data_IF_690016544069
#
_entry.id   IF_690016544069
#
_cell.length_a   1.000
_cell.length_b   1.000
_cell.length_c   1.000
_cell.angle_alpha   90.00
_cell.angle_beta   90.00
_cell.angle_gamma   90.00
#
_symmetry.space_group_name_H-M   'P 1'
#
loop_
_entity.id
_entity.type
_entity.pdbx_description
1 polymer ?
#
# COMPACT_ATOMS: atom_id res chain seq x y z
N UNK A 1 -11.24 22.28 14.49
CA UNK A 1 -10.68 21.16 13.65
C UNK A 1 -9.97 21.40 12.66
N UNK A 2 -8.91 20.58 12.77
CA UNK A 2 -7.88 21.01 12.03
C UNK A 2 -7.93 19.83 11.11
N UNK A 3 -8.09 20.36 9.40
CA UNK A 3 -7.62 19.38 8.56
C UNK A 3 -6.31 18.32 8.80
N UNK A 4 -6.34 17.05 8.89
CA UNK A 4 -5.13 16.46 9.65
C UNK A 4 -4.77 15.80 7.70
N UNK A 5 -4.31 16.50 7.53
CA UNK A 5 -3.02 16.00 6.75
C UNK A 5 -3.32 14.65 5.82
N UNK A 6 -4.13 14.96 4.63
CA UNK A 6 -4.36 13.81 3.78
C UNK A 6 -3.32 13.40 2.96
N UNK A 7 -2.16 14.40 3.15
CA UNK A 7 -0.93 14.15 2.37
C UNK A 7 -0.22 12.84 3.24
N UNK A 8 -0.53 12.32 4.20
CA UNK A 8 0.25 11.23 4.82
C UNK A 8 0.50 9.97 4.61
N UNK A 9 -0.84 9.54 3.64
CA UNK A 9 -1.42 8.11 3.73
C UNK A 9 -0.50 7.68 2.38
N UNK A 10 0.26 7.97 1.84
CA UNK A 10 0.36 7.30 0.51
C UNK A 10 1.91 8.40 0.78
N UNK A 11 2.67 7.11 0.65
CA UNK A 11 4.41 7.50 0.65
C UNK A 11 5.29 7.43 -0.50
N UNK A 12 6.12 7.77 -0.78
CA UNK A 12 6.95 7.44 -2.26
C UNK A 12 8.24 6.74 -1.49
N UNK A 13 8.19 5.89 -2.51
CA UNK A 13 9.64 4.85 -1.45
C UNK A 13 10.32 4.70 -2.37
N UNK A 14 10.82 5.03 -3.69
CA UNK A 14 12.05 4.92 -4.61
C UNK A 14 12.99 4.51 -4.33
N UNK A 15 13.99 5.16 -3.28
CA UNK A 15 15.05 5.64 -2.73
C UNK A 15 15.82 4.16 -1.99
N UNK A 16 13.90 3.45 -1.58
CA UNK A 16 14.17 2.12 -0.74
C UNK A 16 14.22 0.79 -1.30
N UNK A 17 13.26 1.19 -2.86
CA UNK A 17 12.89 -0.02 -3.55
C UNK A 17 13.47 0.09 -4.79
N UNK A 18 14.81 -0.05 -5.20
CA UNK A 18 15.33 0.12 -6.47
C UNK A 18 14.89 -1.43 -7.21
N UNK A 19 15.35 -1.49 -8.91
CA UNK A 19 15.31 -1.80 -9.48
C UNK A 19 15.31 -3.94 -9.25
N UNK A 20 16.62 -3.63 -8.60
CA UNK A 20 17.13 -4.76 -8.13
C UNK A 20 17.33 -5.67 -6.75
N UNK A 21 16.84 -4.80 -5.66
CA UNK A 21 16.69 -5.04 -4.25
C UNK A 21 15.78 -4.06 -3.75
N UNK A 22 14.57 -4.58 -2.92
CA UNK A 22 14.04 -4.11 -2.14
C UNK A 22 14.38 -4.29 -0.47
N UNK A 23 14.70 -3.17 -0.03
CA UNK A 23 15.66 -3.27 1.59
C UNK A 23 14.39 -3.34 2.05
N UNK A 24 13.74 -4.17 2.48
CA UNK A 24 12.41 -4.75 3.20
C UNK A 24 12.78 -4.06 4.48
N UNK A 25 14.03 -4.38 5.37
CA UNK A 25 13.81 -3.93 6.73
C UNK A 25 14.03 -2.34 6.94
N UNK A 26 14.01 -1.10 5.91
CA UNK A 26 14.26 -0.23 5.74
C UNK A 26 12.50 0.13 5.55
N UNK A 27 11.76 -0.69 4.67
CA UNK A 27 10.12 -0.07 4.10
C UNK A 27 9.65 -0.62 5.89
N UNK A 28 10.09 -1.54 6.27
CA UNK A 28 9.18 -2.76 7.55
C UNK A 28 9.07 -0.91 8.84
N UNK A 29 10.47 -0.39 8.77
CA UNK A 29 10.82 0.34 9.76
C UNK A 29 9.98 1.88 9.29
N UNK A 30 9.80 2.09 7.80
CA UNK A 30 9.38 3.27 8.12
C UNK A 30 7.54 3.21 8.07
N UNK A 31 7.20 1.81 7.84
CA UNK A 31 5.74 1.66 8.22
C UNK A 31 5.41 1.71 9.52
N UNK A 32 6.19 0.81 10.50
CA UNK A 32 6.64 0.89 11.83
C UNK A 32 5.89 2.50 12.59
N UNK A 33 7.08 3.31 11.75
CA UNK A 33 7.15 4.61 12.40
C UNK A 33 6.12 5.20 12.22
N UNK A 34 5.63 5.36 10.99
CA UNK A 34 4.11 5.71 10.86
C UNK A 34 3.10 5.19 11.64
N UNK A 35 2.86 3.93 11.93
CA UNK A 35 2.08 3.02 12.47
C UNK A 35 2.03 2.76 13.89
N UNK A 36 2.90 2.55 14.37
CA UNK A 36 3.26 2.82 16.00
C UNK A 36 3.16 0.87 16.05
N UNK A 37 3.28 0.22 15.37
CA UNK A 37 3.12 -1.50 15.17
C UNK A 37 4.25 -2.04 14.37
N UNK A 38 4.52 -3.10 14.91
CA UNK A 38 6.00 -3.90 14.13
C UNK A 38 5.06 -4.57 12.85
N UNK A 39 5.54 -4.82 11.73
CA UNK A 39 5.18 -5.31 10.49
C UNK A 39 5.78 -6.09 10.01
N UNK A 40 5.17 -7.25 9.01
CA UNK A 40 6.51 -7.69 8.23
C UNK A 40 6.02 -7.54 6.73
N UNK A 41 7.08 -7.13 5.65
CA UNK A 41 6.79 -7.17 4.35
C UNK A 41 6.55 -8.92 3.78
N UNK A 42 5.09 -9.13 3.54
CA UNK A 42 5.06 -10.71 2.94
C UNK A 42 5.88 -10.74 1.79
N UNK A 43 6.63 -11.65 1.77
CA UNK A 43 7.68 -12.20 0.37
C UNK A 43 6.61 -12.58 -0.86
N UNK A 44 5.71 -13.02 -0.82
CA UNK A 44 4.73 -13.39 -2.30
C UNK A 44 3.70 -12.04 -2.45
N UNK A 45 4.63 -11.84 -3.57
CA UNK A 45 3.43 -10.90 -4.65
C UNK A 45 1.69 -11.22 -4.39
N UNK A 46 1.13 -10.42 -4.03
CA UNK A 46 -0.20 -11.04 -4.45
C UNK A 46 -0.59 -10.32 -5.82
N UNK A 47 -0.92 -11.04 -7.04
CA UNK A 47 -1.61 -10.54 -7.94
C UNK A 47 -2.54 -10.56 -7.85
N UNK A 48 -3.58 -9.76 -7.68
CA UNK A 48 -4.89 -9.62 -7.62
C UNK A 48 -5.82 -9.63 -8.74
N UNK A 49 -6.44 -10.62 -9.41
CA UNK A 49 -7.21 -10.97 -10.34
C UNK A 49 -8.81 -11.53 -9.91
N UNK A 50 -8.95 -10.78 -8.99
CA UNK A 50 -10.62 -11.04 -8.69
C UNK A 50 -10.70 -9.72 -7.86
N UNK A 51 -11.79 -8.91 -7.66
CA UNK A 51 -12.51 -7.92 -6.36
C UNK A 51 -11.91 -8.49 -4.93
N UNK A 52 -10.95 -8.53 -4.50
CA UNK A 52 -10.21 -8.72 -2.94
C UNK A 52 -10.78 -7.10 -2.31
N UNK A 53 -11.04 -7.59 -0.74
CA UNK A 53 -10.86 -6.19 -0.34
C UNK A 53 -9.97 -6.62 0.92
N UNK A 54 -9.17 -5.50 1.29
CA UNK A 54 -8.46 -5.96 2.88
C UNK A 54 -8.45 -5.27 3.49
N UNK A 55 -8.59 -4.89 5.22
CA UNK A 55 -8.84 -4.52 5.79
C UNK A 55 -7.68 -3.98 6.87
N UNK A 56 -7.30 -2.83 7.19
CA UNK A 56 -6.49 -2.12 7.73
C UNK A 56 -6.07 -2.56 9.42
N UNK A 57 -6.89 -3.75 9.95
CA UNK A 57 -6.61 -4.71 11.13
C UNK A 57 -5.84 -5.69 10.74
N UNK A 58 -5.67 -6.21 9.65
CA UNK A 58 -4.74 -7.63 9.04
C UNK A 58 -3.82 -6.47 8.45
N UNK A 59 -3.81 -6.14 7.42
CA UNK A 59 -2.95 -5.27 6.69
C UNK A 59 -2.91 -3.75 6.85
N UNK A 60 -2.07 -3.43 7.67
CA UNK A 60 -1.70 -1.83 8.14
C UNK A 60 -1.58 -0.87 7.12
N UNK A 61 -0.35 -1.83 5.92
CA UNK A 61 -0.03 -0.62 5.06
C UNK A 61 0.46 -1.55 3.47
N UNK A 62 0.48 -1.04 2.64
CA UNK A 62 0.17 -2.00 1.17
C UNK A 62 2.06 -1.29 0.63
N UNK A 63 2.60 -2.33 -0.21
CA UNK A 63 3.56 -1.62 -1.01
C UNK A 63 2.96 -2.14 -2.50
N UNK A 64 3.09 -1.05 -3.12
CA UNK A 64 2.11 -0.61 -4.46
C UNK A 64 3.70 -0.73 -5.57
N UNK A 65 3.54 -1.12 -6.53
CA UNK A 65 4.32 -0.82 -7.85
C UNK A 65 3.52 0.06 -8.58
N UNK A 66 3.68 0.74 -8.91
CA UNK A 66 2.51 1.94 -9.12
C UNK A 66 2.70 1.75 -11.09
N UNK A 67 4.10 1.58 -11.44
CA UNK A 67 4.25 1.31 -12.95
C UNK A 67 4.48 -0.43 -13.28
N UNK A 68 3.45 -0.98 -12.18
CA UNK A 68 3.34 -2.74 -12.68
C UNK A 68 2.05 -2.90 -13.53
N UNK A 69 1.42 -3.91 -13.37
CA UNK A 69 0.03 -4.59 -13.81
C UNK A 69 -0.76 -3.10 -14.14
N UNK A 70 -1.76 -3.14 -15.20
CA UNK A 70 -2.54 -2.17 -15.02
C UNK A 70 -3.74 -2.12 -14.39
N UNK A 71 -4.11 -1.14 -14.01
CA UNK A 71 -4.85 -1.07 -12.60
C UNK A 71 -5.25 0.08 -11.32
N UNK A 72 -5.35 -0.10 -10.18
CA UNK A 72 -5.89 0.78 -9.55
C UNK A 72 -5.90 0.10 -8.06
N UNK A 73 -5.70 0.98 -6.91
CA UNK A 73 -6.08 0.41 -5.43
C UNK A 73 -7.10 1.61 -5.20
N UNK A 74 -8.59 1.52 -4.64
CA UNK A 74 -9.04 1.94 -4.19
C UNK A 74 -9.25 2.24 -2.55
N UNK A 75 -9.16 2.99 -2.14
CA UNK A 75 -8.85 3.50 -0.65
C UNK A 75 -10.72 3.91 -0.25
N UNK A 76 -11.05 3.18 0.72
CA UNK A 76 -12.90 3.17 1.37
C UNK A 76 -12.47 3.32 2.73
N UNK A 77 -13.51 4.39 3.64
CA UNK A 77 -13.81 4.29 4.75
C UNK A 77 -14.52 2.85 4.85
N UNK A 78 -15.15 3.13 6.61
CA UNK A 78 -16.40 2.19 7.13
C UNK A 78 -17.64 2.37 6.46
N UNK A 79 -18.01 3.81 5.94
CA UNK A 79 -18.82 4.32 5.53
C UNK A 79 -18.81 3.50 3.73
N UNK A 80 -17.73 2.83 3.66
CA UNK A 80 -17.54 2.68 2.02
C UNK A 80 -17.68 3.90 0.85
N UNK A 81 -17.42 4.88 1.70
CA UNK A 81 -16.48 6.28 0.89
C UNK A 81 -15.05 5.80 0.11
N UNK A 82 -15.32 6.26 -1.14
CA UNK A 82 -13.82 6.62 -1.98
C UNK A 82 -13.12 7.32 -0.62
N UNK A 83 -12.25 7.28 -0.15
CA UNK A 83 -11.27 8.41 0.13
C UNK A 83 -10.20 8.80 -0.16
N UNK A 84 -9.52 7.58 -0.76
CA UNK A 84 -8.49 7.96 -2.28
C UNK A 84 -8.60 6.81 -3.18
N UNK A 85 -7.19 6.98 -4.05
CA UNK A 85 -7.15 6.13 -5.09
C UNK A 85 -5.79 6.24 -5.67
N UNK A 86 -4.85 5.02 -5.75
CA UNK A 86 -3.78 4.81 -6.62
C UNK A 86 -3.90 4.17 -8.00
N UNK A 87 -3.64 5.10 -9.04
CA UNK A 87 -3.65 3.94 -10.78
C UNK A 87 -2.89 3.69 -10.21
N UNK A 88 -2.24 2.45 -11.23
CA UNK A 88 -1.54 1.46 -12.24
C UNK A 88 -1.80 1.54 -12.98
N UNK A 89 0.09 1.43 -13.89
CA UNK A 89 -0.21 1.06 -15.60
C UNK A 89 1.27 0.72 -15.77
N UNK A 90 1.49 0.39 -17.04
CA UNK A 90 2.97 0.03 -17.39
C UNK A 90 3.38 0.96 -18.01
N UNK A 91 4.48 1.92 -17.01
CA UNK A 91 5.42 2.70 -17.75
C UNK A 91 6.91 1.68 -17.44
N UNK A 92 7.92 2.63 -18.14
CA UNK A 92 9.61 2.33 -18.13
C UNK A 92 9.88 2.72 -16.68
N UNK A 93 9.08 3.86 -16.00
CA UNK A 93 9.41 3.99 -14.75
C UNK A 93 9.24 2.70 -13.47
N UNK A 94 10.33 2.63 -12.79
CA UNK A 94 10.25 1.72 -11.67
C UNK A 94 9.64 2.99 -10.55
N UNK A 95 8.01 2.86 -9.75
CA UNK A 95 7.65 3.97 -8.75
C UNK A 95 7.05 2.93 -7.89
N UNK A 96 7.52 3.28 -6.70
CA UNK A 96 6.80 2.27 -5.40
C UNK A 96 6.30 3.40 -4.64
N UNK A 97 5.09 2.97 -4.05
CA UNK A 97 4.67 3.94 -2.85
C UNK A 97 4.04 2.89 -1.75
N UNK A 98 4.30 3.23 -0.73
CA UNK A 98 3.59 2.57 0.23
C UNK A 98 2.23 3.49 0.44
N UNK A 99 1.17 2.36 1.14
CA UNK A 99 -0.27 3.12 1.21
C UNK A 99 -0.38 2.66 2.60
N UNK A 100 -0.70 3.41 3.78
CA UNK A 100 -1.11 3.52 5.09
C UNK A 100 -2.63 2.84 4.82
N UNK A 101 -3.02 2.58 6.05
CA UNK A 101 -4.36 1.87 5.68
C UNK A 101 -5.04 2.53 7.31
N UNK A 102 -5.56 3.66 7.84
CA UNK A 102 -6.20 3.96 9.03
C UNK A 102 -6.72 3.34 9.33
N UNK A 103 -7.60 3.41 10.74
CA UNK A 103 -8.70 2.14 11.29
C UNK A 103 -9.90 2.46 10.83
N UNK A 104 -10.87 1.78 10.90
CA UNK A 104 -12.09 1.53 9.58
C UNK A 104 -11.77 1.68 7.89
N UNK A 105 -10.59 1.77 7.56
CA UNK A 105 -10.44 1.85 6.25
C UNK A 105 -9.93 0.35 5.40
N UNK A 106 -10.41 0.26 3.93
CA UNK A 106 -10.47 -0.57 3.51
C UNK A 106 -9.77 -0.31 2.08
N UNK A 107 -8.78 -1.29 1.13
CA UNK A 107 -8.50 -1.32 -0.05
C UNK A 107 -9.27 -2.26 -0.86
N UNK A 108 -9.69 -1.66 -1.82
CA UNK A 108 -10.28 -2.33 -3.22
C UNK A 108 -9.16 -2.43 -4.08
N UNK A 109 -8.90 -3.49 -4.85
CA UNK A 109 -8.38 -3.79 -6.34
C UNK A 109 -9.25 -4.02 -7.57
N UNK A 110 -8.54 -3.08 -8.82
CA UNK A 110 -9.11 -3.01 -9.60
C UNK A 110 -8.03 -3.14 -10.80
N UNK A 111 -8.54 -4.09 -11.91
CA UNK A 111 -7.63 -4.52 -12.75
C UNK A 111 -6.71 -5.60 -11.86
N UNK A 112 -5.21 -5.27 -12.59
CA UNK A 112 -3.98 -6.37 -12.03
C UNK A 112 -3.00 -5.07 -11.37
N UNK A 113 -3.11 -4.54 -10.44
CA UNK A 113 -1.88 -4.02 -9.16
C UNK A 113 -0.67 -5.17 -8.73
N UNK A 114 0.22 -4.55 -9.26
CA UNK A 114 1.10 -5.37 -8.30
C UNK A 114 1.41 -4.83 -6.90
N UNK A 115 1.23 -5.30 -5.91
CA UNK A 115 1.33 -5.37 -4.51
C UNK A 115 2.01 -6.12 -3.67
N UNK A 116 2.41 -5.74 -2.27
CA UNK A 116 2.61 -6.58 -1.14
C UNK A 116 2.43 -6.16 -0.10
N UNK A 117 1.55 -7.00 0.92
CA UNK A 117 1.01 -6.75 1.51
C UNK A 117 2.05 -6.36 3.09
N UNK A 118 1.82 -5.52 4.19
CA UNK A 118 3.10 -5.30 5.55
C UNK A 118 1.71 -5.67 6.37
N UNK A 119 2.01 -7.07 6.96
CA UNK A 119 1.01 -7.77 7.89
C UNK A 119 1.87 -7.20 9.27
N UNK A 120 1.07 -7.62 10.40
CA UNK A 120 1.39 -7.30 12.00
C UNK A 120 2.17 -8.12 12.14
N UNK A 121 3.09 -8.02 12.47
CA UNK A 121 3.78 -9.00 13.61
C UNK A 121 4.02 -8.87 15.06
N UNK A 122 3.51 -10.20 15.59
CA UNK A 122 3.96 -9.82 17.58
C UNK A 122 5.31 -10.19 17.56
#
# INVERSE_FOLDING_TARGET
MTATDMSDQILNVNEIANDTTIERSALERKVKDKIGRNVTLDTNIAIIEALQSVTSLVVPALLLKVHGGAGAVYIHDESAELVDRVKTGPDERQNFQIILLKEGQNCRFYGRPTVWYFRISE
#
